data_IF_514670139234
#
_entry.id   IF_514670139234
#
_cell.length_a   1.000
_cell.length_b   1.000
_cell.length_c   1.000
_cell.angle_alpha   90.00
_cell.angle_beta   90.00
_cell.angle_gamma   90.00
#
_symmetry.space_group_name_H-M   'P 1'
#
loop_
_entity.id
_entity.type
_entity.pdbx_description
1 polymer ?
#
# COMPACT_ATOMS: atom_id res chain seq x y z
N UNK A 1 -17.64 -5.17 -78.24
CA UNK A 1 -18.97 -5.16 -76.82
C UNK A 1 -17.92 -5.79 -75.77
N UNK A 2 -17.63 -4.81 -74.39
CA UNK A 2 -16.73 -4.94 -73.73
C UNK A 2 -17.12 -4.28 -72.63
N UNK A 3 -18.63 -4.64 -71.44
CA UNK A 3 -18.76 -3.60 -70.88
C UNK A 3 -18.76 -4.02 -69.39
N UNK A 4 -17.18 -3.93 -68.53
CA UNK A 4 -17.23 -4.66 -67.60
C UNK A 4 -15.94 -4.23 -66.30
N UNK A 5 -15.70 -2.77 -67.01
CA UNK A 5 -14.93 -2.44 -65.61
C UNK A 5 -15.17 -1.18 -64.90
N UNK A 6 -16.01 -0.49 -65.08
CA UNK A 6 -16.76 0.85 -64.29
C UNK A 6 -17.90 -0.33 -63.09
N UNK A 7 -18.44 -0.84 -63.70
CA UNK A 7 -19.28 -1.39 -61.92
C UNK A 7 -18.40 -1.96 -61.27
N UNK A 8 -17.31 -2.60 -61.56
CA UNK A 8 -16.56 -3.16 -60.56
C UNK A 8 -15.74 -1.79 -59.77
N UNK A 9 -15.58 -0.99 -60.08
CA UNK A 9 -14.43 0.69 -59.01
C UNK A 9 -15.21 0.69 -58.41
N UNK A 10 -16.87 0.80 -58.48
CA UNK A 10 -18.04 1.02 -57.36
C UNK A 10 -18.04 0.53 -56.38
N UNK A 11 -18.20 -0.87 -56.56
CA UNK A 11 -18.38 -1.77 -55.68
C UNK A 11 -16.87 -1.99 -54.44
N UNK A 12 -15.71 -1.82 -55.60
CA UNK A 12 -14.77 -1.50 -54.68
C UNK A 12 -14.79 -0.77 -53.39
N UNK A 13 -14.60 0.43 -54.32
CA UNK A 13 -15.15 1.69 -53.28
C UNK A 13 -15.85 1.66 -52.54
N UNK A 14 -17.23 1.52 -52.54
CA UNK A 14 -17.49 1.31 -51.25
C UNK A 14 -16.92 0.48 -50.28
N UNK A 15 -16.98 -0.90 -50.46
CA UNK A 15 -16.17 -1.77 -49.80
C UNK A 15 -14.89 -1.46 -48.56
N UNK A 16 -14.23 -0.99 -49.48
CA UNK A 16 -12.96 0.01 -49.10
C UNK A 16 -13.40 1.16 -47.92
N UNK A 17 -14.51 1.62 -48.47
CA UNK A 17 -15.16 2.99 -47.51
C UNK A 17 -15.60 2.16 -46.45
N UNK A 18 -16.73 1.29 -46.40
CA UNK A 18 -17.27 0.09 -45.58
C UNK A 18 -16.20 -0.18 -44.45
N UNK A 19 -14.94 -0.87 -45.06
CA UNK A 19 -13.87 -1.39 -43.76
C UNK A 19 -13.28 -0.08 -43.19
N UNK A 20 -13.19 0.79 -43.60
CA UNK A 20 -11.94 2.20 -43.44
C UNK A 20 -13.14 2.81 -42.10
N UNK A 21 -14.15 2.77 -42.13
CA UNK A 21 -15.23 3.47 -41.15
C UNK A 21 -15.79 2.24 -39.99
N UNK A 22 -15.56 0.59 -40.22
CA UNK A 22 -15.81 0.12 -39.24
C UNK A 22 -14.38 0.22 -38.48
N UNK A 23 -12.74 0.18 -39.18
CA UNK A 23 -11.64 0.46 -38.78
C UNK A 23 -11.89 1.80 -37.83
N UNK A 24 -12.29 2.75 -38.10
CA UNK A 24 -12.13 4.03 -37.60
C UNK A 24 -12.93 3.86 -36.11
N UNK A 25 -14.36 3.51 -36.46
CA UNK A 25 -15.59 3.38 -35.30
C UNK A 25 -14.43 1.79 -34.51
N UNK A 26 -14.43 1.35 -34.72
CA UNK A 26 -13.43 0.22 -33.84
C UNK A 26 -12.27 0.60 -32.98
N UNK A 27 -11.66 1.57 -33.22
CA UNK A 27 -10.44 2.18 -32.65
C UNK A 27 -10.78 3.37 -31.77
N UNK A 28 -11.72 4.10 -32.24
CA UNK A 28 -12.33 5.10 -31.06
C UNK A 28 -12.94 4.10 -29.80
N UNK A 29 -13.77 2.88 -30.21
CA UNK A 29 -14.34 2.07 -29.25
C UNK A 29 -13.08 1.67 -27.70
N UNK A 30 -11.85 1.11 -28.74
CA UNK A 30 -10.87 1.09 -27.79
C UNK A 30 -10.36 2.04 -27.62
N UNK A 31 -9.82 3.35 -27.67
CA UNK A 31 -9.27 4.20 -26.94
C UNK A 31 -10.28 4.91 -26.20
N UNK A 32 -11.71 4.72 -26.50
CA UNK A 32 -12.18 5.33 -25.33
C UNK A 32 -12.24 4.71 -23.75
N UNK A 33 -12.53 2.64 -24.19
CA UNK A 33 -12.40 1.49 -23.25
C UNK A 33 -11.08 1.85 -22.25
N UNK A 34 -9.66 2.20 -22.89
CA UNK A 34 -8.83 2.38 -22.34
C UNK A 34 -8.64 4.20 -21.21
N UNK A 35 -9.00 4.68 -21.89
CA UNK A 35 -9.16 6.15 -20.82
C UNK A 35 -10.45 5.75 -19.49
N UNK A 36 -11.49 5.40 -19.88
CA UNK A 36 -12.18 4.77 -18.79
C UNK A 36 -11.59 3.85 -17.75
N UNK A 37 -10.96 2.71 -18.54
CA UNK A 37 -10.03 1.81 -17.47
C UNK A 37 -8.88 2.40 -16.82
N UNK A 38 -8.46 3.35 -17.20
CA UNK A 38 -7.04 3.97 -15.93
C UNK A 38 -8.12 4.86 -15.43
N UNK A 39 -8.72 5.78 -15.62
CA UNK A 39 -9.72 6.79 -14.82
C UNK A 39 -10.60 5.67 -13.50
N UNK A 40 -11.06 4.44 -13.86
CA UNK A 40 -11.56 3.93 -13.03
C UNK A 40 -10.62 3.04 -11.94
N UNK A 41 -9.06 2.70 -12.48
CA UNK A 41 -8.18 2.63 -11.79
C UNK A 41 -7.59 3.33 -10.61
N UNK A 42 -7.47 4.84 -11.00
CA UNK A 42 -7.21 5.66 -9.88
C UNK A 42 -8.39 5.73 -9.13
N UNK A 43 -9.91 5.54 -9.51
CA UNK A 43 -10.70 6.03 -8.70
C UNK A 43 -11.13 5.31 -6.95
N UNK A 44 -10.24 4.08 -7.99
CA UNK A 44 -10.67 2.69 -6.93
C UNK A 44 -9.16 3.22 -5.89
N UNK A 45 -7.79 3.22 -6.49
CA UNK A 45 -7.00 3.39 -5.34
C UNK A 45 -7.48 4.26 -4.72
N UNK A 46 -7.85 5.76 -4.60
CA UNK A 46 -7.89 6.77 -4.04
C UNK A 46 -8.71 6.32 -2.53
N UNK A 47 -9.77 5.40 -3.28
CA UNK A 47 -11.08 5.15 -2.46
C UNK A 47 -10.85 4.05 -1.32
N UNK A 48 -10.07 3.15 -1.93
CA UNK A 48 -9.17 2.15 -1.05
C UNK A 48 -8.09 3.02 0.12
N UNK A 49 -7.19 3.97 -0.64
CA UNK A 49 -6.36 4.83 0.82
C UNK A 49 -7.28 5.27 1.29
N UNK A 50 -8.35 6.14 1.24
CA UNK A 50 -9.32 6.62 2.04
C UNK A 50 -10.23 5.85 3.05
N UNK A 51 -10.08 4.47 2.39
CA UNK A 51 -10.68 3.34 3.39
C UNK A 51 -10.03 3.01 4.44
N UNK A 52 -8.41 2.61 4.06
CA UNK A 52 -7.09 2.33 4.89
C UNK A 52 -7.22 3.18 5.99
N UNK A 53 -7.17 4.91 5.92
CA UNK A 53 -7.15 5.64 6.62
C UNK A 53 -7.41 5.69 7.30
N UNK A 54 -9.39 5.42 7.32
CA UNK A 54 -10.08 5.39 8.13
C UNK A 54 -10.52 4.40 9.06
N UNK A 55 -10.34 3.24 8.31
CA UNK A 55 -10.47 1.70 8.84
C UNK A 55 -8.69 1.58 10.01
N UNK A 56 -8.08 1.91 9.60
CA UNK A 56 -7.09 1.31 10.41
C UNK A 56 -6.16 2.77 11.23
N UNK A 57 -7.22 2.90 12.40
CA UNK A 57 -6.54 4.13 12.92
C UNK A 57 -6.26 3.14 14.45
N UNK A 58 -4.94 2.30 14.47
CA UNK A 58 -4.48 1.72 15.50
C UNK A 58 -4.22 2.52 16.48
N UNK A 59 -3.75 3.66 16.31
CA UNK A 59 -3.17 4.59 17.70
C UNK A 59 -4.73 4.97 18.60
N UNK A 60 -5.60 5.80 17.85
CA UNK A 60 -6.94 6.34 18.30
C UNK A 60 -8.03 5.28 18.41
N UNK A 61 -8.48 3.77 18.26
CA UNK A 61 -8.97 3.25 18.10
C UNK A 61 -9.04 1.66 19.27
N UNK A 62 -10.09 1.60 20.01
CA UNK A 62 -9.66 0.57 20.87
C UNK A 62 -11.15 -0.99 20.76
N UNK A 63 -11.05 -1.71 20.71
CA UNK A 63 -12.32 -2.93 20.74
C UNK A 63 -12.39 -3.51 19.22
N UNK A 64 -13.68 -3.93 18.99
CA UNK A 64 -14.13 -4.11 18.10
C UNK A 64 -14.26 -2.92 16.90
N UNK A 65 -14.47 -3.19 15.52
CA UNK A 65 -14.34 -2.41 14.44
C UNK A 65 -14.54 -3.39 13.27
N UNK A 66 -15.25 -2.68 12.11
CA UNK A 66 -16.00 -3.30 10.74
C UNK A 66 -15.73 -2.18 9.85
N UNK A 67 -14.77 -2.49 8.66
CA UNK A 67 -14.48 -2.10 7.56
C UNK A 67 -14.88 -2.77 6.40
N UNK A 68 -15.06 -1.44 5.38
CA UNK A 68 -15.56 -2.26 3.79
C UNK A 68 -14.91 -1.81 2.98
N UNK A 69 -13.56 -2.52 2.31
CA UNK A 69 -13.05 -1.91 1.24
C UNK A 69 -13.91 -2.72 -0.42
N UNK A 70 -14.16 -1.19 -0.98
CA UNK A 70 -14.78 -1.29 -2.36
C UNK A 70 -14.14 -1.06 -2.90
N UNK A 71 -13.83 -1.87 -3.91
CA UNK A 71 -13.26 -2.21 -5.81
C UNK A 71 -13.78 -2.28 -7.14
N UNK A 72 -13.53 -1.93 -7.71
CA UNK A 72 -14.52 -2.33 -9.08
C UNK A 72 -13.49 -3.81 -9.47
N UNK A 73 -12.50 -3.49 -9.96
CA UNK A 73 -11.14 -4.62 -9.56
C UNK A 73 -10.39 -4.52 -9.38
N UNK A 74 -9.46 -5.71 -9.29
CA UNK A 74 -8.33 -6.11 -8.27
C UNK A 74 -7.70 -7.54 -7.36
N UNK A 75 -7.20 -6.95 -6.18
CA UNK A 75 -6.72 -7.97 -5.64
C UNK A 75 -6.31 -7.13 -3.85
N UNK A 76 -6.86 -7.85 -2.99
CA UNK A 76 -7.00 -7.45 -1.18
C UNK A 76 -6.21 -8.78 -1.04
N UNK A 77 -4.83 -8.20 -0.67
CA UNK A 77 -4.43 -9.63 -0.30
C UNK A 77 -3.42 -8.92 1.47
N UNK A 78 -2.69 -9.87 2.13
CA UNK A 78 -1.57 -9.47 3.27
C UNK A 78 -0.54 -9.98 3.18
N UNK A 79 0.32 -9.32 3.69
CA UNK A 79 1.87 -9.85 3.15
C UNK A 79 3.02 -9.41 4.40
N UNK A 80 3.43 -10.58 4.90
CA UNK A 80 4.40 -10.60 6.48
C UNK A 80 5.63 -9.62 6.15
N UNK A 81 5.46 -8.42 7.22
CA UNK A 81 6.37 -7.49 7.06
C UNK A 81 6.62 -7.67 8.61
N UNK A 82 7.90 -6.73 8.91
CA UNK A 82 8.39 -6.68 10.14
C UNK A 82 8.93 -5.29 10.36
N UNK A 83 8.68 -5.07 11.46
CA UNK A 83 8.89 -3.90 12.56
C UNK A 83 10.57 -4.43 13.57
N UNK A 84 11.51 -3.83 13.69
CA UNK A 84 12.69 -4.56 14.12
C UNK A 84 13.12 -2.59 14.98
N UNK A 85 13.18 -2.93 16.31
CA UNK A 85 14.05 -2.22 17.66
C UNK A 85 15.20 -2.43 17.28
N UNK A 86 15.99 -2.12 16.98
CA UNK A 86 17.59 -2.31 17.20
C UNK A 86 18.14 -1.33 18.07
N UNK A 87 19.70 -1.95 18.56
CA UNK A 87 20.42 -1.39 19.38
C UNK A 87 21.85 -1.41 19.00
N UNK A 88 23.01 -1.20 19.67
CA UNK A 88 24.32 -1.11 19.43
C UNK A 88 24.89 -3.07 19.41
N UNK A 89 23.83 -3.60 20.04
CA UNK A 89 24.21 -5.25 20.03
C UNK A 89 23.08 -6.09 18.96
N UNK A 90 22.79 -5.50 18.23
CA UNK A 90 21.61 -5.67 17.32
C UNK A 90 20.11 -5.41 17.47
N UNK A 91 19.54 -6.53 16.84
CA UNK A 91 18.09 -6.57 16.92
C UNK A 91 17.38 -7.01 18.98
N UNK A 92 16.81 -5.81 19.15
CA UNK A 92 16.01 -6.18 20.32
C UNK A 92 14.93 -6.67 20.47
N UNK A 93 13.80 -6.31 19.59
CA UNK A 93 12.58 -6.59 19.19
C UNK A 93 12.31 -6.56 17.65
N UNK A 94 11.64 -7.77 17.82
CA UNK A 94 10.63 -7.85 16.34
C UNK A 94 9.27 -8.09 16.86
N UNK A 95 8.82 -7.29 15.66
CA UNK A 95 7.23 -6.84 15.37
C UNK A 95 6.36 -7.21 14.10
N UNK A 96 5.92 -8.50 14.23
CA UNK A 96 4.97 -8.63 13.03
C UNK A 96 3.77 -7.42 12.73
N UNK A 97 4.24 -6.81 12.18
CA UNK A 97 3.33 -6.14 11.42
C UNK A 97 2.41 -6.50 10.43
N UNK A 98 2.74 -6.62 9.57
CA UNK A 98 2.18 -7.24 8.14
C UNK A 98 1.95 -6.12 7.50
N UNK A 99 1.66 -6.16 6.00
CA UNK A 99 0.69 -5.59 5.20
C UNK A 99 -0.46 -5.86 4.80
N UNK A 100 -1.48 -4.99 4.89
CA UNK A 100 -2.70 -5.06 3.75
C UNK A 100 -2.17 -4.14 2.23
N UNK A 101 -2.43 -5.19 0.98
CA UNK A 101 -2.06 -4.54 -0.20
C UNK A 101 -3.40 -4.70 -1.04
N UNK A 102 -3.75 -3.67 -1.38
CA UNK A 102 -4.54 -3.81 -2.67
C UNK A 102 -3.99 -3.08 -4.15
N UNK A 103 -3.92 -4.34 -5.04
CA UNK A 103 -3.22 -4.22 -6.24
C UNK A 103 -4.75 -3.95 -7.31
N UNK A 104 -4.56 -2.92 -8.34
CA UNK A 104 -5.45 -2.86 -9.47
C UNK A 104 -4.49 -2.27 -10.59
N UNK A 105 -4.24 -2.15 -11.48
CA UNK A 105 -3.18 -1.67 -12.47
C UNK A 105 -1.95 -1.01 -11.65
N UNK A 106 -1.69 0.11 -11.94
CA UNK A 106 0.29 0.28 -11.69
C UNK A 106 0.26 0.88 -10.28
N UNK A 107 -0.26 1.05 -9.81
CA UNK A 107 -0.46 1.58 -8.48
C UNK A 107 -0.91 1.82 -7.27
N UNK A 108 0.05 -0.01 -6.54
CA UNK A 108 -0.61 -0.58 -5.45
C UNK A 108 -0.92 0.70 -4.14
N UNK A 109 -1.73 0.46 -3.67
CA UNK A 109 -2.32 1.36 -2.08
C UNK A 109 -1.48 -0.02 -0.92
N UNK A 110 -0.84 0.36 -0.06
CA UNK A 110 -0.39 -0.77 1.18
C UNK A 110 -1.03 0.01 2.54
N UNK A 111 -1.64 -0.87 3.56
CA UNK A 111 -1.22 -0.35 4.45
C UNK A 111 0.32 -1.09 5.67
N UNK A 112 0.81 -0.25 5.98
CA UNK A 112 2.03 -1.24 6.64
C UNK A 112 2.49 -0.41 8.04
N UNK A 113 2.66 -0.69 8.86
CA UNK A 113 3.48 -0.06 10.03
C UNK A 113 2.68 1.21 10.82
N UNK A 114 1.13 0.99 10.46
CA UNK A 114 0.42 1.99 10.53
C UNK A 114 0.53 3.29 9.44
N UNK A 115 0.91 3.27 8.16
CA UNK A 115 1.00 4.11 7.36
C UNK A 115 0.09 3.54 6.28
N UNK A 116 -0.14 4.47 5.41
CA UNK A 116 -0.80 4.37 3.98
C UNK A 116 -0.01 4.67 3.12
N UNK A 117 0.52 3.76 1.99
CA UNK A 117 1.79 3.70 1.11
C UNK A 117 0.66 3.94 -0.17
N UNK A 118 1.00 5.21 -0.87
CA UNK A 118 0.55 5.02 -2.50
C UNK A 118 1.68 4.76 -3.92
N UNK A 119 1.82 3.77 -4.30
CA UNK A 119 2.38 3.96 -5.50
C UNK A 119 3.49 2.43 -5.37
N UNK A 120 4.35 2.61 -6.32
CA UNK A 120 5.49 1.35 -6.69
C UNK A 120 6.91 2.31 -6.03
N UNK A 121 7.71 1.06 -5.91
CA UNK A 121 9.59 1.32 -5.77
C UNK A 121 9.68 2.90 -6.95
N UNK A 122 10.08 4.11 -5.95
CA UNK A 122 10.64 5.02 -7.16
C UNK A 122 9.76 6.39 -6.46
N UNK A 123 8.60 6.11 -7.01
CA UNK A 123 7.44 6.67 -7.23
C UNK A 123 6.54 7.02 -5.97
N UNK A 124 6.58 6.40 -4.92
CA UNK A 124 5.50 6.22 -3.91
C UNK A 124 5.69 7.05 -2.88
N UNK A 125 4.76 7.53 -2.26
CA UNK A 125 4.30 8.57 -1.45
C UNK A 125 3.51 7.98 -0.10
N UNK A 126 3.82 8.48 1.06
CA UNK A 126 3.12 8.29 2.28
C UNK A 126 1.93 9.32 2.21
N UNK A 127 0.21 8.59 2.09
CA UNK A 127 -0.77 9.68 2.68
C UNK A 127 -0.96 9.63 4.25
N UNK A 128 -0.49 8.60 4.83
CA UNK A 128 -0.58 8.73 6.41
C UNK A 128 0.77 8.04 6.85
N UNK A 129 1.60 9.14 7.52
CA UNK A 129 2.96 8.77 8.27
C UNK A 129 2.91 8.12 9.38
N UNK A 130 4.11 6.95 9.77
CA UNK A 130 3.97 6.06 10.08
C UNK A 130 4.14 6.30 11.65
N UNK A 131 3.37 5.75 12.88
CA UNK A 131 3.41 6.67 13.64
C UNK A 131 4.56 6.49 14.84
N UNK A 132 5.63 6.82 14.21
CA UNK A 132 6.85 6.50 14.71
C UNK A 132 7.45 8.50 15.06
N UNK A 133 8.31 8.86 16.31
CA UNK A 133 8.46 10.19 16.50
C UNK A 133 9.47 10.46 17.52
N UNK A 134 10.40 11.14 17.77
CA UNK A 134 11.06 11.39 18.95
C UNK A 134 10.82 12.35 19.72
N UNK A 135 11.08 12.71 21.23
CA UNK A 135 10.73 13.95 21.62
C UNK A 135 11.56 15.09 21.57
N UNK A 136 10.99 16.38 21.61
CA UNK A 136 11.73 17.79 21.23
C UNK A 136 12.97 17.33 21.76
N UNK A 137 12.88 17.18 22.76
CA UNK A 137 14.06 17.06 23.68
C UNK A 137 15.32 15.73 23.71
N UNK A 138 14.78 14.99 22.78
CA UNK A 138 15.91 13.79 22.92
C UNK A 138 16.21 12.78 23.86
N UNK A 139 15.21 12.89 24.72
CA UNK A 139 14.66 11.96 25.55
C UNK A 139 14.13 10.53 25.45
N UNK A 140 13.47 10.68 24.71
CA UNK A 140 12.61 9.85 24.13
C UNK A 140 12.46 9.29 23.12
N UNK A 141 12.50 8.31 22.06
CA UNK A 141 11.50 7.57 20.82
C UNK A 141 10.42 7.04 21.40
N UNK A 142 9.19 6.78 20.69
CA UNK A 142 7.95 6.67 20.95
C UNK A 142 7.60 5.91 19.34
N UNK A 143 7.74 4.50 18.93
CA UNK A 143 7.04 3.56 18.52
C UNK A 143 5.66 2.95 18.10
N UNK A 144 4.76 3.77 17.89
CA UNK A 144 3.57 2.93 17.68
C UNK A 144 4.02 1.13 16.45
N UNK A 145 3.77 0.11 16.86
CA UNK A 145 3.69 -0.73 15.91
C UNK A 145 2.59 -1.45 15.88
N UNK A 146 1.14 -1.12 14.82
CA UNK A 146 0.67 -1.86 14.11
C UNK A 146 0.71 -3.16 13.72
N UNK A 147 -0.16 -4.16 14.36
CA UNK A 147 -0.09 -5.85 14.50
C UNK A 147 -1.29 -5.89 12.94
N UNK A 148 -1.17 -5.82 11.83
CA UNK A 148 -2.33 -6.38 11.30
C UNK A 148 -2.65 -7.75 11.57
N UNK A 149 -1.56 -8.83 12.07
CA UNK A 149 -2.01 -9.95 12.55
C UNK A 149 -2.56 -10.72 11.48
N UNK A 150 -2.62 -10.92 10.18
CA UNK A 150 -3.33 -11.03 9.05
C UNK A 150 -3.47 -12.35 9.15
N UNK A 151 -4.78 -13.62 9.98
CA UNK A 151 -5.31 -14.75 9.19
C UNK A 151 -6.41 -14.61 8.39
N UNK A 152 -6.35 -14.11 6.89
CA UNK A 152 -6.88 -14.21 6.14
C UNK A 152 -6.36 -14.06 4.47
N UNK A 153 -6.98 -14.75 3.54
CA UNK A 153 -6.12 -15.37 2.50
C UNK A 153 -6.80 -13.95 1.41
N UNK A 154 -6.24 -14.49 0.15
CA UNK A 154 -6.53 -13.36 -0.91
C UNK A 154 -7.83 -13.08 -0.88
N UNK A 155 -8.78 -12.06 -1.49
CA UNK A 155 -9.72 -11.63 -2.05
C UNK A 155 -9.69 -10.93 -3.29
N UNK A 156 -10.23 -11.36 -4.22
CA UNK A 156 -10.05 -10.85 -5.60
C UNK A 156 -11.30 -10.98 -6.41
N UNK A 157 -11.21 -10.17 -7.11
CA UNK A 157 -12.72 -10.31 -8.27
C UNK A 157 -12.68 -8.81 -9.48
N UNK A 158 -13.63 -9.29 -10.20
CA UNK A 158 -14.44 -8.10 -11.13
C UNK A 158 -15.64 -8.21 -11.21
N UNK A 159 -15.89 -6.99 -11.27
CA UNK A 159 -17.45 -6.51 -11.31
C UNK A 159 -17.83 -5.71 -10.24
N UNK A 160 -16.92 -5.09 -9.02
CA UNK A 160 -17.66 -5.12 -8.24
C UNK A 160 -17.01 -6.15 -7.11
N UNK A 161 -16.40 -5.91 -6.30
CA UNK A 161 -15.18 -6.50 -5.11
C UNK A 161 -15.89 -5.95 -3.77
N UNK A 162 -16.22 -6.43 -2.90
CA UNK A 162 -16.36 -6.20 -1.82
C UNK A 162 -15.87 -6.66 -0.30
N UNK A 163 -14.07 -6.56 -0.30
CA UNK A 163 -13.54 -6.93 0.95
C UNK A 163 -13.80 -6.92 2.33
N UNK A 164 -14.46 -7.70 3.63
CA UNK A 164 -15.05 -7.38 4.88
C UNK A 164 -13.62 -7.11 5.90
N UNK A 165 -13.36 -6.26 6.32
CA UNK A 165 -12.44 -6.31 7.24
C UNK A 165 -12.43 -6.09 8.68
N UNK A 166 -12.63 -6.99 9.49
CA UNK A 166 -12.92 -7.32 10.93
C UNK A 166 -11.57 -6.87 12.07
N UNK A 167 -11.53 -6.16 12.90
CA UNK A 167 -10.58 -5.81 14.04
C UNK A 167 -11.37 -5.99 15.16
N UNK A 168 -10.19 -6.16 16.40
CA UNK A 168 -10.34 -6.28 17.40
C UNK A 168 -9.03 -5.33 18.33
N UNK A 169 -8.96 -3.95 18.11
CA UNK A 169 -7.79 -3.68 18.79
C UNK A 169 -7.15 -3.31 20.21
N UNK A 170 -6.00 -4.08 20.47
CA UNK A 170 -5.91 -3.70 21.60
C UNK A 170 -4.39 -3.33 21.96
N UNK A 171 -4.34 -2.77 22.89
CA UNK A 171 -2.93 -2.01 23.24
C UNK A 171 -2.39 -2.86 24.27
N UNK A 172 -0.66 -3.02 23.78
CA UNK A 172 0.40 -3.29 24.70
C UNK A 172 1.70 -2.41 24.72
N UNK A 173 1.81 -1.48 25.62
CA UNK A 173 3.11 -0.60 26.11
C UNK A 173 4.19 -1.15 26.83
N UNK A 174 5.31 -1.35 26.49
CA UNK A 174 6.86 -1.45 26.34
C UNK A 174 7.55 -0.62 26.81
N UNK A 175 8.42 -0.40 27.72
CA UNK A 175 9.47 0.54 28.11
C UNK A 175 10.72 -0.01 27.86
N UNK A 176 11.57 0.06 27.42
CA UNK A 176 12.66 -0.07 26.97
C UNK A 176 14.06 0.75 27.86
N UNK A 177 14.78 0.12 28.24
CA UNK A 177 15.41 1.12 28.96
C UNK A 177 16.23 2.39 28.21
N UNK A 178 16.59 2.81 28.68
CA UNK A 178 18.13 4.24 27.87
C UNK A 178 19.18 3.61 26.97
N UNK A 179 19.12 3.66 25.69
CA UNK A 179 20.20 2.43 24.67
C UNK A 179 19.54 4.06 23.55
N UNK A 180 21.15 3.77 22.90
CA UNK A 180 21.19 3.69 21.12
C UNK A 180 20.12 3.14 20.47
N UNK A 181 19.28 3.70 19.87
CA UNK A 181 18.06 2.91 19.20
C UNK A 181 17.94 3.32 17.73
N UNK A 182 17.91 2.38 16.94
CA UNK A 182 16.91 1.98 15.86
C UNK A 182 16.29 1.90 15.52
N UNK A 183 14.98 2.31 14.67
CA UNK A 183 13.86 1.33 14.12
C UNK A 183 14.08 1.29 12.67
N UNK A 184 13.84 0.02 12.16
CA UNK A 184 13.76 -0.53 10.91
C UNK A 184 12.16 -1.07 10.50
N UNK A 185 11.69 -0.31 9.26
CA UNK A 185 10.65 -0.70 8.73
C UNK A 185 10.52 -1.60 7.62
N UNK A 186 10.58 -2.94 7.35
CA UNK A 186 10.62 -3.57 6.10
C UNK A 186 9.55 -3.24 5.11
N UNK A 187 9.82 -2.96 3.69
CA UNK A 187 9.08 -2.12 3.04
C UNK A 187 9.41 -2.32 1.63
N UNK A 188 8.96 -2.54 0.54
CA UNK A 188 8.84 -2.72 -0.87
C UNK A 188 9.65 -1.32 -1.92
N UNK A 189 9.02 -0.05 -0.45
CA UNK A 189 9.25 0.90 -0.90
C UNK A 189 9.76 2.26 0.06
N UNK A 190 10.91 1.75 0.51
CA UNK A 190 11.79 2.40 1.42
C UNK A 190 11.87 4.19 1.31
N UNK A 191 11.70 4.60 -0.38
CA UNK A 191 12.18 5.94 -0.40
C UNK A 191 11.51 7.02 0.36
N UNK A 192 9.46 6.68 0.69
CA UNK A 192 9.04 7.67 1.98
C UNK A 192 9.16 7.73 2.70
N UNK A 193 9.49 6.05 3.43
CA UNK A 193 9.68 6.21 4.87
C UNK A 193 11.13 6.89 5.33
N UNK A 194 12.58 6.73 4.35
CA UNK A 194 13.23 7.91 4.40
C UNK A 194 13.11 8.84 4.60
N UNK A 195 12.05 9.85 3.54
CA UNK A 195 11.99 11.48 3.74
C UNK A 195 11.51 11.42 5.06
N UNK A 196 10.61 10.65 5.46
CA UNK A 196 9.76 10.90 6.90
C UNK A 196 10.51 10.43 8.06
N UNK A 197 11.72 9.70 8.42
CA UNK A 197 12.50 9.28 9.27
C UNK A 197 13.68 10.90 9.50
N UNK A 198 13.90 10.93 8.46
CA UNK A 198 15.15 12.92 8.20
C UNK A 198 14.43 13.73 8.60
N UNK A 199 12.67 13.80 8.51
CA UNK A 199 11.95 14.78 8.66
C UNK A 199 11.71 14.75 10.42
N UNK A 200 11.40 13.57 11.17
CA UNK A 200 11.50 13.79 12.31
C UNK A 200 13.12 13.07 13.20
N UNK A 201 14.02 13.80 12.41
CA UNK A 201 15.28 13.67 12.92
C UNK A 201 16.25 12.87 12.70
N UNK A 202 15.79 11.43 12.44
CA UNK A 202 16.87 10.13 12.61
C UNK A 202 17.86 10.22 11.12
N UNK A 203 18.25 10.31 10.98
CA UNK A 203 19.62 9.10 10.18
C UNK A 203 19.20 7.83 9.96
N UNK A 204 18.93 7.83 8.61
CA UNK A 204 18.41 6.62 7.87
C UNK A 204 20.19 5.49 6.89
N UNK A 205 19.51 4.16 6.92
CA UNK A 205 20.32 3.68 5.84
C UNK A 205 19.06 2.58 5.23
N UNK A 206 18.90 1.88 4.29
CA UNK A 206 18.47 0.79 3.64
C UNK A 206 19.44 -0.13 3.53
N UNK A 207 18.50 -1.43 3.97
CA UNK A 207 19.46 -2.59 4.04
C UNK A 207 18.19 -4.16 4.35
N UNK A 208 18.66 -5.11 3.40
CA UNK A 208 17.91 -6.43 4.15
C UNK A 208 18.66 -6.38 5.12
N UNK A 209 17.90 -6.97 6.34
CA UNK A 209 18.35 -7.41 7.79
C UNK A 209 18.47 -9.00 7.88
N UNK A 210 17.20 -9.78 7.35
CA UNK A 210 17.05 -11.16 7.76
C UNK A 210 17.53 -11.57 6.97
N UNK A 211 17.51 -11.45 5.61
CA UNK A 211 18.49 -11.74 3.66
C UNK A 211 17.11 -12.45 3.21
N UNK A 212 15.89 -12.02 3.77
CA UNK A 212 14.46 -12.32 2.66
C UNK A 212 14.45 -11.58 1.18
N UNK A 213 15.30 -10.50 1.01
CA UNK A 213 15.91 -9.89 -0.27
C UNK A 213 14.24 -8.40 -0.31
N UNK A 214 13.67 -8.12 0.91
CA UNK A 214 12.68 -7.44 1.22
C UNK A 214 13.64 -5.79 2.00
N UNK A 215 13.82 -5.13 2.10
CA UNK A 215 14.96 -4.19 2.50
C UNK A 215 13.88 -3.40 3.39
N UNK A 216 14.66 -3.08 4.39
CA UNK A 216 14.14 -2.46 5.72
C UNK A 216 14.82 -0.79 5.24
N UNK A 217 14.19 0.37 6.44
CA UNK A 217 14.30 1.37 6.29
C UNK A 217 14.51 1.57 7.40
N UNK A 218 16.55 1.76 7.89
CA UNK A 218 16.76 1.78 9.07
C UNK A 218 16.94 3.24 9.41
N UNK A 219 16.24 3.79 10.45
CA UNK A 219 16.20 4.85 10.80
C UNK A 219 16.56 4.80 12.46
N UNK A 220 17.90 5.49 12.08
CA UNK A 220 18.96 5.93 14.17
C UNK A 220 18.57 7.26 14.67
N UNK A 221 17.99 7.22 15.76
CA UNK A 221 17.69 8.49 16.30
C UNK A 221 18.66 8.37 17.09
N UNK A 222 19.70 9.96 16.99
CA UNK A 222 20.71 10.52 18.12
C UNK A 222 20.70 10.56 19.18
N UNK A 223 21.44 9.46 19.51
CA UNK A 223 21.54 9.58 21.34
C UNK A 223 21.01 8.76 22.02
N UNK A 224 21.55 8.60 23.31
CA UNK A 224 20.70 7.52 23.78
C UNK A 224 19.50 8.25 24.51
N UNK A 225 18.21 7.33 24.22
CA UNK A 225 17.46 7.53 24.86
C UNK A 225 16.06 6.64 25.55
N UNK A 226 15.23 6.93 26.25
CA UNK A 226 14.07 5.57 26.34
C UNK A 226 13.52 5.25 24.88
N UNK A 227 12.99 4.21 24.89
CA UNK A 227 12.10 4.02 23.89
C UNK A 227 10.72 3.10 24.50
N UNK A 228 10.10 3.56 23.94
CA UNK A 228 8.46 3.67 23.87
C UNK A 228 7.72 2.99 23.11
N UNK A 229 7.38 1.59 23.12
CA UNK A 229 6.93 0.49 22.05
C UNK A 229 5.15 0.94 22.16
N UNK A 230 4.74 0.84 21.22
CA UNK A 230 3.65 0.52 21.99
C UNK A 230 2.98 -0.39 20.78
N UNK A 231 2.82 -1.50 20.69
CA UNK A 231 2.06 -2.49 20.30
C UNK A 231 0.86 -2.32 19.97
N UNK A 232 -0.14 -2.18 18.61
CA UNK A 232 -1.29 -2.30 18.38
C UNK A 232 -1.85 -3.52 17.83
N UNK A 233 -2.08 -4.13 18.48
CA UNK A 233 -3.07 -5.47 18.28
C UNK A 233 -4.32 -5.68 17.46
N UNK A 234 -4.27 -5.48 16.26
CA UNK A 234 -5.70 -5.01 15.40
C UNK A 234 -6.50 -6.57 15.04
N UNK A 235 -5.64 -7.96 15.09
CA UNK A 235 -6.69 -9.18 14.61
C UNK A 235 -7.06 -8.88 13.79
N UNK A 236 -6.59 -8.46 12.80
CA UNK A 236 -7.46 -8.29 11.27
C UNK A 236 -7.84 -9.20 10.67
N UNK A 237 -9.06 -9.55 10.23
CA UNK A 237 -9.27 -10.68 8.86
C UNK A 237 -9.90 -9.93 7.54
N UNK A 238 -9.40 -10.79 6.64
CA UNK A 238 -9.65 -10.01 5.76
C UNK A 238 -10.47 -10.99 4.62
N UNK A 239 -11.44 -11.15 4.55
CA UNK A 239 -12.60 -12.02 3.70
C UNK A 239 -13.76 -11.12 2.77
N UNK A 240 -14.37 -12.21 2.09
CA UNK A 240 -15.72 -11.73 1.02
C UNK A 240 -16.41 -11.50 2.18
N UNK A 241 -17.42 -9.93 1.81
CA UNK A 241 -18.52 -9.64 2.42
C UNK A 241 -19.75 -9.15 2.27
#
# INVERSE_FOLDING_TARGET
MNPDTSAQSHVVGVVLLLGLTVVALGGLTAVVGSVVDGHTTTADEARVADTFETAFRPVEQTGHQTARVRFTEGRLTTAERELRVLNDSGVRQTVPVDAVVYESGDTPVRFLAGSVVRGTAGNAWLETDPPVTATRDDTAVIVGAPLVNASGGTVSGTGGVSAGIRQNVSHERERLPTDNYSVAIETETPRPFTEYFQRVGATTRVRDIDGDGVQSVVATFPGRRTLYLVRHDMRTEVGHG
#
